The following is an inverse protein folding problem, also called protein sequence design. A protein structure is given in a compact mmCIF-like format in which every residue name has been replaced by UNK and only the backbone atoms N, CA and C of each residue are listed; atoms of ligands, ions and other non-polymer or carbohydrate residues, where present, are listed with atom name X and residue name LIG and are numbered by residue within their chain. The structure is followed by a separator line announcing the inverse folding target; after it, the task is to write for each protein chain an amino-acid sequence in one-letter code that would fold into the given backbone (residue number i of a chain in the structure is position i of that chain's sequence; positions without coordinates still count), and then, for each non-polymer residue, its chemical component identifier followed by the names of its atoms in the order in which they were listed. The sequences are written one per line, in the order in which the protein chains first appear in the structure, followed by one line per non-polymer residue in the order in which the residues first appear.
data_IF_504610042945
#
_entry.id   IF_504610042945
#
_cell.length_a   1.000
_cell.length_b   1.000
_cell.length_c   1.000
_cell.angle_alpha   90.00
_cell.angle_beta   90.00
_cell.angle_gamma   90.00
#
_symmetry.space_group_name_H-M   'P 1'
#
loop_
_entity.id
_entity.type
_entity.pdbx_description
1 polymer ?
#
# COMPACT_ATOMS: atom_id res chain seq x y z
N UNK A 1 15.27 5.06 -23.29
CA UNK A 1 15.44 3.60 -22.55
C UNK A 1 14.37 4.10 -21.31
N UNK A 2 14.78 5.06 -20.72
CA UNK A 2 13.77 5.18 -19.19
C UNK A 2 12.41 5.18 -19.42
N UNK A 3 11.59 5.72 -20.64
CA UNK A 3 10.76 5.57 -21.20
C UNK A 3 9.92 4.13 -21.23
N UNK A 4 11.23 3.26 -21.94
CA UNK A 4 10.54 1.55 -21.71
C UNK A 4 10.65 1.08 -20.62
N UNK A 5 11.53 1.70 -19.73
CA UNK A 5 11.93 0.73 -18.23
C UNK A 5 10.75 0.87 -17.29
N UNK A 6 9.87 2.28 -17.50
CA UNK A 6 8.83 3.09 -16.88
C UNK A 6 7.56 2.12 -17.25
N UNK A 7 7.32 1.76 -18.76
CA UNK A 7 6.69 0.56 -18.97
C UNK A 7 6.69 -0.65 -18.55
N UNK A 8 7.77 -1.28 -18.32
CA UNK A 8 8.01 -2.38 -17.80
C UNK A 8 7.43 -2.43 -16.54
N UNK A 9 7.60 -1.58 -15.68
CA UNK A 9 7.73 -1.74 -13.74
C UNK A 9 5.73 -1.36 -14.18
N UNK A 10 5.19 -1.01 -14.95
CA UNK A 10 3.42 -0.76 -15.00
C UNK A 10 3.22 -2.10 -15.66
N UNK A 11 4.06 -2.62 -16.14
CA UNK A 11 3.19 -4.12 -17.31
C UNK A 11 3.58 -5.22 -15.67
N UNK A 12 4.56 -5.10 -15.33
CA UNK A 12 4.53 -5.85 -13.71
C UNK A 12 3.27 -5.94 -12.74
N UNK A 13 2.93 -4.71 -12.72
CA UNK A 13 1.76 -4.05 -11.82
C UNK A 13 0.18 -4.67 -12.56
N UNK A 14 0.49 -4.63 -14.06
CA UNK A 14 -1.09 -4.90 -14.66
C UNK A 14 -0.47 -6.18 -14.68
N UNK A 15 0.25 -7.05 -14.77
CA UNK A 15 0.02 -8.63 -14.51
C UNK A 15 0.08 -8.70 -14.00
N UNK A 16 -0.18 -8.51 -12.30
CA UNK A 16 -0.32 -8.92 -11.40
C UNK A 16 -1.70 -8.79 -11.24
N UNK A 17 -2.81 -7.67 -11.45
CA UNK A 17 -3.88 -7.42 -11.64
C UNK A 17 -4.54 -8.59 -12.46
N UNK A 18 -3.65 -8.61 -13.74
CA UNK A 18 -4.39 -9.78 -14.40
C UNK A 18 -4.47 -11.17 -13.50
N UNK A 19 -3.38 -11.68 -13.30
CA UNK A 19 -3.13 -12.67 -12.23
C UNK A 19 -4.40 -12.32 -11.01
N UNK A 20 -4.33 -11.62 -10.49
CA UNK A 20 -5.88 -11.73 -9.37
C UNK A 20 -6.79 -11.34 -9.93
N UNK A 21 -7.22 -10.96 -11.14
CA UNK A 21 -8.78 -11.26 -11.63
C UNK A 21 -8.85 -12.86 -12.49
N UNK A 22 -7.90 -13.32 -12.85
CA UNK A 22 -7.84 -14.52 -13.44
C UNK A 22 -8.56 -15.75 -12.53
N UNK A 23 -7.79 -15.25 -11.24
CA UNK A 23 -7.81 -16.23 -10.11
C UNK A 23 -8.85 -16.30 -9.21
N UNK A 24 -9.11 -15.15 -9.00
CA UNK A 24 -10.48 -14.63 -8.24
C UNK A 24 -11.45 -14.30 -8.91
N UNK A 25 -11.57 -13.47 -9.95
CA UNK A 25 -12.40 -13.17 -10.83
C UNK A 25 -12.53 -11.77 -10.36
N UNK A 26 -13.65 -11.04 -11.03
CA UNK A 26 -13.95 -9.28 -10.71
C UNK A 26 -14.62 -9.71 -8.64
N UNK A 27 -13.52 -8.98 -7.87
CA UNK A 27 -14.66 -9.89 -6.87
C UNK A 27 -16.24 -8.76 -6.59
N UNK A 28 -16.68 -8.16 -7.29
CA UNK A 28 -18.09 -7.36 -6.86
C UNK A 28 -18.93 -8.30 -7.51
N UNK A 29 -19.01 -8.60 -8.89
CA UNK A 29 -19.59 -9.55 -9.47
C UNK A 29 -19.55 -11.24 -8.89
N UNK A 30 -18.48 -11.71 -8.62
CA UNK A 30 -18.23 -13.19 -8.39
C UNK A 30 -18.29 -14.07 -9.31
N UNK A 31 -17.98 -13.73 -10.39
CA UNK A 31 -18.73 -14.48 -11.53
C UNK A 31 -18.00 -16.31 -11.39
N UNK A 32 -16.70 -16.69 -10.50
CA UNK A 32 -16.79 -18.03 -10.21
C UNK A 32 -17.32 -18.40 -8.81
N UNK A 33 -18.01 -17.98 -8.28
CA UNK A 33 -19.24 -18.16 -7.65
C UNK A 33 -18.44 -18.51 -6.40
N UNK A 34 -17.02 -17.95 -5.75
CA UNK A 34 -16.16 -18.72 -5.05
C UNK A 34 -16.89 -18.22 -3.71
N UNK A 35 -16.17 -18.84 -2.28
CA UNK A 35 -16.89 -18.49 -1.52
C UNK A 35 -16.77 -17.17 -0.86
N UNK A 36 -17.51 -16.66 -0.38
CA UNK A 36 -17.99 -15.05 0.50
C UNK A 36 -17.84 -14.66 1.79
N UNK A 37 -17.09 -14.22 2.06
CA UNK A 37 -17.04 -13.75 3.73
C UNK A 37 -17.13 -12.07 3.79
N UNK A 38 -16.25 -11.93 5.41
CA UNK A 38 -15.67 -10.27 5.37
C UNK A 38 -14.21 -10.15 5.88
N UNK A 39 -14.10 -8.95 5.21
CA UNK A 39 -12.87 -8.54 5.35
C UNK A 39 -12.14 -9.12 6.68
N UNK A 40 -12.36 -9.06 7.68
CA UNK A 40 -12.40 -9.17 8.78
C UNK A 40 -12.08 -10.74 8.98
N UNK A 41 -12.70 -11.51 7.85
CA UNK A 41 -11.76 -13.41 8.26
C UNK A 41 -11.11 -13.15 7.63
N UNK A 42 -10.23 -12.24 7.44
CA UNK A 42 -8.53 -12.12 7.35
C UNK A 42 -7.59 -11.05 6.87
N UNK A 43 -8.88 -10.51 7.99
CA UNK A 43 -7.83 -9.17 8.13
C UNK A 43 -7.46 -8.52 9.88
N UNK A 44 -6.30 -7.90 10.56
CA UNK A 44 -6.84 -7.02 11.52
C UNK A 44 -6.94 -5.54 11.33
N UNK A 45 -7.95 -4.64 11.49
CA UNK A 45 -7.88 -3.44 11.82
C UNK A 45 -7.52 -2.18 12.88
N UNK A 46 -6.22 -1.73 12.85
CA UNK A 46 -6.21 -0.85 13.72
C UNK A 46 -6.42 0.41 13.50
N UNK A 47 -7.09 1.14 13.56
CA UNK A 47 -7.31 2.46 13.48
C UNK A 47 -6.75 3.45 14.41
N UNK A 48 -5.66 4.28 13.37
CA UNK A 48 -5.51 5.44 13.85
C UNK A 48 -5.72 6.46 14.99
N UNK A 49 -5.07 7.26 15.17
CA UNK A 49 -5.28 7.95 16.87
C UNK A 49 -4.19 9.10 16.82
N UNK A 50 -4.19 10.23 16.63
CA UNK A 50 -3.22 11.57 16.31
C UNK A 50 -3.08 11.73 17.87
N UNK A 51 -1.84 11.72 18.34
CA UNK A 51 -0.67 11.80 19.40
C UNK A 51 -1.69 13.17 19.98
N UNK A 52 -1.12 13.61 20.92
CA UNK A 52 -1.23 15.23 21.14
C UNK A 52 0.03 16.26 20.38
N UNK A 53 -0.63 17.21 19.74
CA UNK A 53 0.09 18.16 18.82
C UNK A 53 1.65 18.49 19.11
N UNK A 54 1.17 18.77 20.77
CA UNK A 54 3.14 19.04 21.64
C UNK A 54 4.03 18.61 21.36
N UNK A 55 3.36 16.93 21.00
CA UNK A 55 4.60 16.17 20.78
C UNK A 55 5.49 15.93 19.85
N UNK A 56 4.55 16.97 18.83
CA UNK A 56 5.45 16.69 17.19
C UNK A 56 6.19 17.29 16.90
N UNK A 57 7.46 16.80 16.33
CA UNK A 57 8.56 17.50 15.81
C UNK A 57 9.01 17.05 14.78
N UNK A 58 10.18 18.14 14.06
CA UNK A 58 10.74 17.53 12.52
C UNK A 58 12.02 17.51 12.57
N UNK A 59 12.35 17.22 14.25
CA UNK A 59 14.03 16.68 14.46
C UNK A 59 14.28 15.44 14.47
N UNK A 60 13.39 14.19 14.07
CA UNK A 60 13.52 12.91 14.83
C UNK A 60 13.46 12.70 15.73
N UNK A 61 13.02 13.14 17.11
CA UNK A 61 12.70 12.86 18.10
C UNK A 61 11.48 11.83 18.07
N UNK A 62 11.37 11.09 18.39
CA UNK A 62 10.71 9.39 18.59
C UNK A 62 10.41 8.68 17.60
N UNK A 63 8.95 8.45 17.76
CA UNK A 63 8.30 7.42 15.86
C UNK A 63 8.06 8.46 15.31
N UNK A 64 8.26 8.22 13.69
CA UNK A 64 7.92 9.25 12.53
C UNK A 64 6.13 8.94 12.38
N UNK A 65 5.82 9.72 12.28
CA UNK A 65 4.41 9.69 12.20
C UNK A 65 3.33 10.64 11.07
N UNK A 66 2.73 9.50 10.61
CA UNK A 66 2.10 9.45 9.52
C UNK A 66 0.76 9.90 9.95
N UNK A 67 0.19 11.37 9.65
CA UNK A 67 -1.07 11.41 9.85
C UNK A 67 -2.41 11.44 8.64
N UNK A 68 -2.02 11.17 7.41
CA UNK A 68 -2.62 10.89 6.51
C UNK A 68 -1.62 10.26 5.60
N UNK A 69 -2.03 10.98 3.49
CA UNK A 69 -1.17 10.45 2.86
C UNK A 69 -0.51 11.53 2.32
N UNK A 70 0.05 12.36 2.93
CA UNK A 70 0.99 13.89 2.63
C UNK A 70 2.13 12.74 2.87
N UNK A 71 2.14 11.89 3.71
CA UNK A 71 3.83 11.41 3.93
C UNK A 71 3.85 9.84 2.89
N UNK A 72 2.94 9.60 2.06
CA UNK A 72 2.56 8.76 1.54
C UNK A 72 3.64 8.78 0.12
N UNK A 73 4.64 8.36 -0.02
CA UNK A 73 5.70 7.69 -1.16
C UNK A 73 4.88 6.67 -2.18
N UNK A 74 5.97 6.31 -3.26
CA UNK A 74 5.25 5.52 -4.20
C UNK A 74 5.18 4.10 -3.54
N UNK A 75 5.90 3.74 -2.91
CA UNK A 75 5.28 2.39 -2.27
C UNK A 75 5.67 2.23 -0.68
N UNK A 76 6.56 3.35 -0.16
CA UNK A 76 6.37 3.19 1.53
C UNK A 76 6.57 4.66 1.40
N UNK A 77 6.03 5.41 2.79
CA UNK A 77 6.16 6.49 3.22
C UNK A 77 7.38 7.13 3.46
N UNK A 78 6.97 8.26 3.07
CA UNK A 78 8.42 9.24 3.27
C UNK A 78 8.64 10.12 4.72
N UNK A 79 9.13 10.06 5.75
CA UNK A 79 9.54 10.76 6.91
C UNK A 79 9.57 12.10 6.77
N UNK A 80 8.51 12.72 7.57
CA UNK A 80 8.27 14.25 7.51
C UNK A 80 8.18 14.57 8.96
N UNK A 81 7.12 14.21 9.54
CA UNK A 81 7.37 14.63 10.80
C UNK A 81 7.46 13.15 11.89
N UNK A 82 7.95 13.52 13.19
CA UNK A 82 8.15 12.82 14.31
C UNK A 82 6.94 13.11 15.36
N UNK A 83 6.74 11.97 16.63
CA UNK A 83 5.97 12.22 17.70
C UNK A 83 7.14 11.85 18.82
N UNK A 84 7.38 12.13 19.95
CA UNK A 84 7.65 11.91 21.17
C UNK A 84 6.74 10.79 22.33
N UNK A 85 5.60 11.01 21.40
CA UNK A 85 4.51 10.58 22.53
C UNK A 85 3.14 9.37 21.85
N UNK A 86 3.83 8.78 21.28
CA UNK A 86 3.14 7.52 20.25
C UNK A 86 1.91 7.23 20.63
N UNK A 87 0.94 7.08 20.02
CA UNK A 87 -0.97 6.25 20.51
C UNK A 87 -0.83 5.15 19.67
N UNK A 88 -1.52 5.30 18.56
CA UNK A 88 -1.43 4.07 17.29
C UNK A 88 -0.26 3.44 16.78
N UNK A 89 0.25 2.57 16.54
CA UNK A 89 1.48 2.02 15.95
C UNK A 89 1.16 0.96 15.15
N UNK A 90 1.73 0.89 13.57
CA UNK A 90 1.28 -0.13 12.64
C UNK A 90 2.59 -0.87 13.09
N UNK A 91 2.73 -1.98 12.11
CA UNK A 91 3.91 -2.39 12.33
C UNK A 91 4.79 -2.91 10.85
N UNK A 92 5.87 -2.92 10.43
CA UNK A 92 6.16 -3.46 9.59
C UNK A 92 5.44 -4.53 8.21
N UNK A 93 5.33 -4.07 7.31
CA UNK A 93 3.86 -5.02 6.43
C UNK A 93 2.84 -4.56 5.93
N UNK A 94 2.13 -3.52 7.13
CA UNK A 94 1.30 -3.29 7.53
C UNK A 94 0.83 -2.82 5.96
N UNK A 95 -0.71 -2.67 5.67
CA UNK A 95 -1.33 -1.96 4.59
C UNK A 95 -1.72 -0.39 5.47
N UNK A 96 -1.15 0.97 5.04
CA UNK A 96 -1.64 1.81 5.43
C UNK A 96 -2.79 2.38 4.65
N UNK A 97 -4.23 2.62 5.40
CA UNK A 97 -5.31 3.01 4.66
C UNK A 97 -6.03 4.19 4.82
N UNK A 98 -6.23 5.29 3.86
CA UNK A 98 -6.60 6.65 4.24
C UNK A 98 -7.79 6.34 5.08
N UNK A 99 -8.69 6.85 5.45
CA UNK A 99 -10.07 6.82 6.22
C UNK A 99 -10.65 7.96 6.43
N UNK A 100 -9.92 8.99 5.74
CA UNK A 100 -10.75 10.37 5.95
C UNK A 100 -10.46 11.23 4.56
N UNK A 101 -11.95 11.74 4.54
CA UNK A 101 -11.25 13.03 3.28
C UNK A 101 -11.13 12.67 2.20
N UNK A 102 -11.33 13.60 1.21
CA UNK A 102 -11.51 13.30 -0.64
C UNK A 102 -10.17 12.08 -0.92
N UNK A 103 -9.16 11.81 0.37
CA UNK A 103 -8.43 10.83 0.05
C UNK A 103 -8.55 9.07 0.82
N UNK A 104 -9.79 9.26 1.49
CA UNK A 104 -10.13 8.00 1.76
C UNK A 104 -9.89 6.84 0.27
N UNK A 105 -9.54 5.78 1.26
CA UNK A 105 -9.13 4.06 0.15
C UNK A 105 -7.77 4.54 -0.84
N UNK A 106 -7.22 5.64 -0.13
CA UNK A 106 -5.43 5.41 -0.87
C UNK A 106 -4.82 5.03 0.24
N UNK A 107 -3.82 4.27 -0.31
CA UNK A 107 -3.38 3.37 0.16
C UNK A 107 -1.86 3.28 0.50
N UNK A 108 -0.96 3.02 1.15
CA UNK A 108 0.49 2.82 1.42
C UNK A 108 1.05 1.26 1.88
N UNK A 109 2.32 1.11 1.74
CA UNK A 109 2.99 -0.32 2.65
C UNK A 109 3.77 0.41 3.66
N UNK A 110 3.61 -0.18 4.89
CA UNK A 110 4.60 0.11 6.29
C UNK A 110 5.98 -0.31 5.62
N UNK A 111 7.19 -0.05 5.58
CA UNK A 111 8.16 -0.45 5.54
C UNK A 111 9.02 -0.80 7.14
N UNK A 112 8.73 0.26 7.74
CA UNK A 112 8.44 -0.07 9.34
C UNK A 112 7.71 0.33 10.19
N UNK A 113 7.87 0.38 11.47
CA UNK A 113 7.02 1.24 12.24
C UNK A 113 6.50 2.34 12.21
N UNK A 114 5.26 2.81 12.66
CA UNK A 114 4.94 4.26 12.52
C UNK A 114 3.88 4.61 13.45
N UNK A 115 3.85 5.82 14.19
CA UNK A 115 2.79 6.27 14.36
C UNK A 115 1.93 6.66 13.62
N UNK A 116 0.40 6.37 13.49
CA UNK A 116 -0.75 6.43 12.72
C UNK A 116 -1.96 7.03 13.06
N UNK A 117 -1.71 8.50 12.93
CA UNK A 117 -2.90 9.51 13.46
C UNK A 117 -4.05 9.15 12.74
N UNK A 118 -5.35 9.85 13.03
CA UNK A 118 -6.83 9.64 13.25
C UNK A 118 -7.17 9.38 11.66
N UNK A 119 -6.63 9.90 10.20
CA UNK A 119 -6.54 9.99 9.10
C UNK A 119 -6.38 8.57 8.31
N UNK A 120 -5.71 7.85 9.34
CA UNK A 120 -5.10 6.33 8.48
C UNK A 120 -5.96 5.04 9.09
N UNK A 121 -5.58 4.01 8.52
CA UNK A 121 -6.00 2.65 9.56
C UNK A 121 -4.49 2.18 8.90
N UNK A 122 -4.31 0.80 9.98
CA UNK A 122 -3.05 -0.20 9.63
C UNK A 122 -4.02 -1.10 9.37
N UNK A 123 -3.41 -2.10 8.44
CA UNK A 123 -4.38 -3.41 7.95
C UNK A 123 -3.13 -4.29 8.15
N UNK A 124 -3.46 -5.22 8.81
CA UNK A 124 -2.54 -6.44 9.36
C UNK A 124 -3.39 -7.82 8.44
N UNK A 125 -2.22 -9.13 7.67
CA UNK A 125 -3.21 -10.28 7.59
C UNK A 125 -2.98 -10.76 8.88
N UNK A 126 -4.25 -11.81 9.24
CA UNK A 126 -4.73 -12.51 10.34
C UNK A 126 -3.87 -13.95 10.06
N UNK A 127 -3.62 -14.26 8.70
CA UNK A 127 -3.41 -15.52 8.23
C UNK A 127 -2.04 -15.09 7.29
N UNK A 128 -0.72 -16.42 6.68
CA UNK A 128 -0.11 -15.86 6.15
C UNK A 128 -0.26 -15.93 4.60
N UNK A 129 0.07 -14.91 4.18
CA UNK A 129 -0.16 -14.90 2.59
C UNK A 129 -1.38 -14.20 1.89
N UNK A 130 -1.92 -13.26 2.69
CA UNK A 130 -3.05 -12.66 2.37
C UNK A 130 -2.80 -11.45 2.10
N UNK A 131 -1.82 -10.37 2.55
CA UNK A 131 -1.34 -9.14 2.81
C UNK A 131 -1.65 -8.51 1.17
N UNK A 132 -0.91 -9.60 0.19
CA UNK A 132 -1.31 -8.85 -0.99
C UNK A 132 -2.56 -8.80 -1.63
N UNK A 133 -2.92 -9.97 -1.59
CA UNK A 133 -4.84 -10.61 -1.81
C UNK A 133 -5.66 -9.58 -1.15
N UNK A 134 -5.53 -9.12 0.29
CA UNK A 134 -5.68 -7.92 1.16
C UNK A 134 -6.03 -6.35 0.32
N UNK A 135 -4.60 -6.44 -0.31
CA UNK A 135 -4.22 -4.96 -0.75
C UNK A 135 -4.80 -4.95 -2.17
N UNK A 136 -4.82 -5.91 -2.88
CA UNK A 136 -6.01 -5.75 -3.97
C UNK A 136 -7.32 -5.57 -3.92
N UNK A 137 -7.81 -6.10 -3.39
CA UNK A 137 -9.18 -6.67 -2.62
C UNK A 137 -9.90 -5.13 -2.48
N UNK A 138 -8.68 -4.52 -1.22
CA UNK A 138 -8.98 -2.78 -0.85
C UNK A 138 -9.34 -2.09 -2.04
N UNK A 139 -7.90 -2.40 -3.27
CA UNK A 139 -7.50 -0.99 -4.23
C UNK A 139 -8.72 -1.55 -5.04
N UNK A 140 -9.09 -2.39 -5.40
CA UNK A 140 -10.47 -3.09 -6.44
C UNK A 140 -11.54 -2.47 -5.79
N UNK A 141 -11.93 -2.30 -4.42
CA UNK A 141 -13.26 -1.30 -3.88
C UNK A 141 -12.98 0.01 -3.60
N UNK A 142 -12.04 0.37 -4.27
CA UNK A 142 -11.83 1.96 -3.63
C UNK A 142 -12.78 2.92 -4.42
N UNK A 143 -13.42 2.41 -5.24
CA UNK A 143 -14.79 3.40 -5.80
C UNK A 143 -15.73 3.03 -4.83
N UNK A 144 -16.19 1.90 -4.33
CA UNK A 144 -17.06 1.64 -3.22
C UNK A 144 -16.63 2.57 -2.08
N UNK A 145 -15.76 2.56 -1.72
CA UNK A 145 -15.50 4.08 -0.62
C UNK A 145 -15.55 5.12 -0.88
N UNK A 146 -15.35 5.54 -1.84
CA UNK A 146 -15.80 6.95 -2.35
C UNK A 146 -17.12 7.30 -2.75
N UNK A 147 -18.54 6.55 -3.32
CA UNK A 147 -19.43 6.22 -3.48
C UNK A 147 -20.47 6.06 -2.25
N UNK A 148 -20.19 5.44 -1.40
CA UNK A 148 -20.87 4.81 -0.44
C UNK A 148 -21.29 6.19 0.83
N UNK A 149 -20.34 7.54 0.76
CA UNK A 149 -20.52 8.85 1.22
C UNK A 149 -21.34 9.27 1.24
N UNK A 150 -22.66 8.98 1.40
CA UNK A 150 -23.59 9.83 1.63
C UNK A 150 -23.83 11.08 1.73
N UNK A 151 -23.56 12.12 0.84
CA UNK A 151 -24.31 13.86 0.87
C UNK A 151 -23.31 14.38 1.78
N UNK A 152 -22.13 13.83 2.52
CA UNK A 152 -21.22 14.33 3.55
C UNK A 152 -20.55 15.11 2.75
N UNK A 153 -20.36 16.22 3.08
CA UNK A 153 -18.99 16.94 2.89
C UNK A 153 -17.53 16.63 2.75
N UNK A 154 -17.49 15.57 3.84
CA UNK A 154 -16.13 14.72 4.31
C UNK A 154 -16.27 13.08 4.25
N UNK A 155 -15.53 12.44 3.51
CA UNK A 155 -15.81 11.05 3.64
C UNK A 155 -15.05 10.25 4.89
N UNK A 156 -15.83 9.28 5.43
CA UNK A 156 -15.05 8.68 6.46
C UNK A 156 -15.49 7.32 6.67
N UNK A 157 -14.42 6.68 6.63
CA UNK A 157 -14.53 5.06 6.43
C UNK A 157 -14.51 4.66 8.16
N UNK A 158 -15.35 4.06 8.73
CA UNK A 158 -15.11 3.41 9.78
C UNK A 158 -14.34 2.43 9.90
N UNK A 159 -14.29 1.07 11.04
CA UNK A 159 -13.72 0.30 11.21
C UNK A 159 -14.47 -0.78 10.64
N UNK A 160 -15.53 -0.62 11.32
CA UNK A 160 -17.15 -1.83 11.02
C UNK A 160 -17.72 -1.18 9.46
N UNK A 161 -17.42 -0.38 8.74
CA UNK A 161 -16.95 -0.42 7.50
C UNK A 161 -16.25 -1.22 6.54
N UNK A 162 -14.70 -1.16 6.89
CA UNK A 162 -13.90 -2.26 6.24
C UNK A 162 -13.82 -3.54 7.13
N UNK A 163 -13.80 -3.83 8.18
CA UNK A 163 -14.33 -4.87 9.17
C UNK A 163 -15.32 -6.03 7.93
N UNK A 164 -16.86 -4.96 7.79
CA UNK A 164 -17.93 -5.83 7.18
C UNK A 164 -17.55 -5.97 5.48
N UNK A 165 -16.72 -5.12 4.57
CA UNK A 165 -16.55 -5.32 3.43
C UNK A 165 -16.86 -6.81 3.04
N UNK A 166 -17.51 -7.09 2.21
CA UNK A 166 -18.27 -8.66 1.83
C UNK A 166 -16.87 -8.78 0.32
N UNK A 167 -16.18 -9.77 0.63
CA UNK A 167 -14.94 -10.08 -0.23
C UNK A 167 -14.82 -11.76 -0.36
N UNK A 168 -14.88 -11.91 -1.75
CA UNK A 168 -14.47 -13.23 -1.77
C UNK A 168 -13.07 -13.91 -0.57
N UNK A 169 -13.59 -15.61 -0.22
CA UNK A 169 -12.69 -15.97 0.76
C UNK A 169 -11.88 -17.42 -0.15
N UNK A 170 -10.55 -16.88 -0.58
CA UNK A 170 -9.95 -17.94 -1.35
C UNK A 170 -9.31 -19.10 -0.52
N UNK A 171 -9.45 -20.00 -0.92
CA UNK A 171 -8.80 -21.24 -0.18
C UNK A 171 -7.41 -20.90 0.13
N UNK A 172 -6.65 -21.88 1.02
CA UNK A 172 -5.55 -21.90 1.02
C UNK A 172 -4.57 -21.92 0.05
N UNK A 173 -4.80 -22.36 -0.66
CA UNK A 173 -4.13 -22.76 -2.35
C UNK A 173 -3.93 -22.03 -2.76
N UNK A 174 -5.13 -21.26 -3.41
CA UNK A 174 -5.30 -20.05 -4.17
C UNK A 174 -4.42 -19.02 -3.72
N UNK A 175 -4.40 -18.94 -2.18
CA UNK A 175 -3.76 -17.84 -2.02
C UNK A 175 -2.60 -17.93 -2.07
N UNK A 176 -1.70 -18.98 -1.53
CA UNK A 176 -0.63 -19.54 -1.24
C UNK A 176 0.63 -18.86 -2.78
N UNK A 177 -0.42 -19.52 -3.85
CA UNK A 177 -0.06 -19.44 -5.62
C UNK A 177 -0.03 -17.96 -5.68
N UNK A 178 -0.87 -17.41 -5.48
CA UNK A 178 -0.95 -15.88 -5.61
C UNK A 178 0.01 -15.16 -4.81
N UNK A 179 0.38 -15.15 -3.23
CA UNK A 179 1.40 -14.71 -2.79
C UNK A 179 2.54 -14.80 -3.18
N UNK A 180 2.87 -16.07 -3.82
CA UNK A 180 3.90 -16.65 -4.14
C UNK A 180 4.24 -15.76 -5.93
N UNK A 181 3.59 -15.52 -6.49
CA UNK A 181 3.24 -15.06 -7.75
C UNK A 181 4.30 -13.28 -7.25
N UNK A 182 3.15 -12.69 -6.62
CA UNK A 182 2.81 -11.63 -6.24
C UNK A 182 4.67 -11.14 -5.79
N UNK A 183 5.00 -12.01 -5.09
CA UNK A 183 6.94 -12.18 -4.28
C UNK A 183 7.45 -12.16 -5.40
N UNK A 184 7.37 -13.17 -6.48
CA UNK A 184 8.21 -13.40 -7.50
C UNK A 184 8.08 -12.03 -8.61
N UNK A 185 6.87 -11.18 -8.64
CA UNK A 185 6.68 -10.00 -9.66
C UNK A 185 7.76 -8.84 -8.59
N UNK A 186 7.56 -8.66 -7.50
CA UNK A 186 8.13 -7.54 -6.95
C UNK A 186 9.66 -7.85 -7.07
N UNK A 187 10.28 -9.01 -6.55
CA UNK A 187 11.42 -9.36 -6.62
C UNK A 187 12.17 -8.70 -8.24
N UNK A 188 11.47 -8.98 -9.11
CA UNK A 188 11.91 -8.97 -10.48
C UNK A 188 12.03 -7.46 -10.16
N UNK A 189 10.24 -6.44 -10.14
CA UNK A 189 10.22 -5.16 -10.13
C UNK A 189 11.65 -4.45 -9.52
N UNK A 190 12.08 -4.82 -8.25
CA UNK A 190 12.96 -4.46 -7.60
C UNK A 190 14.57 -4.34 -8.34
N UNK A 191 15.01 -5.52 -8.66
CA UNK A 191 16.15 -6.09 -9.32
C UNK A 191 15.69 -5.04 -10.75
N UNK A 192 14.99 -4.73 -11.48
CA UNK A 192 14.80 -3.62 -12.71
C UNK A 192 15.10 -2.17 -12.04
N UNK A 193 14.76 -1.53 -10.97
CA UNK A 193 14.80 -0.61 -10.32
C UNK A 193 15.93 -0.45 -9.83
N UNK A 194 16.92 -1.52 -9.33
CA UNK A 194 18.09 -1.75 -8.65
C UNK A 194 19.08 -1.01 -10.08
N UNK A 195 18.80 -2.31 -11.05
CA UNK A 195 19.63 -1.86 -12.49
C UNK A 195 19.33 -0.72 -13.44
N UNK A 196 17.93 -0.02 -13.35
CA UNK A 196 18.06 1.27 -13.64
C UNK A 196 18.90 2.55 -12.56
N UNK A 197 19.15 2.86 -11.75
CA UNK A 197 19.24 3.71 -10.80
C UNK A 197 21.19 3.06 -10.97
N UNK A 198 21.59 2.06 -11.08
CA UNK A 198 23.09 2.11 -11.30
C UNK A 198 23.33 2.63 -12.97
N UNK A 199 22.45 1.89 -13.87
CA UNK A 199 22.43 2.39 -15.42
C UNK A 199 22.14 3.97 -15.42
N UNK A 200 21.64 5.01 -14.39
CA UNK A 200 21.69 6.27 -14.69
C UNK A 200 22.94 6.89 -13.69
N UNK A 201 23.49 6.16 -12.47
CA UNK A 201 24.35 6.58 -12.33
C UNK A 201 25.66 6.64 -13.31
N UNK A 202 26.27 5.57 -13.76
CA UNK A 202 26.91 5.19 -14.79
C UNK A 202 26.46 6.29 -15.95
N UNK A 203 26.07 6.14 -16.82
CA UNK A 203 25.74 7.62 -17.59
C UNK A 203 25.53 9.00 -17.21
N UNK A 204 25.24 9.33 -15.98
CA UNK A 204 26.06 10.35 -15.12
C UNK A 204 27.75 11.00 -15.31
N UNK A 205 27.95 9.71 -14.90
CA UNK A 205 29.66 9.43 -14.33
C UNK A 205 30.40 9.75 -15.89
N UNK A 206 30.07 9.39 -17.16
CA UNK A 206 30.50 8.93 -18.29
C UNK A 206 30.40 10.41 -18.73
N UNK A 207 29.15 11.04 -18.70
CA UNK A 207 28.98 12.51 -18.83
C UNK A 207 29.58 13.96 -18.77
N UNK A 208 30.10 13.52 -17.29
CA UNK A 208 31.03 14.15 -16.44
C UNK A 208 32.61 13.85 -17.23
N UNK A 209 32.57 12.92 -17.22
CA UNK A 209 34.40 12.45 -17.95
C UNK A 209 34.33 13.04 -19.02
N UNK A 210 33.06 13.02 -20.06
CA UNK A 210 33.02 13.54 -21.33
C UNK A 210 32.69 14.86 -21.73
N UNK A 211 32.40 15.87 -20.39
CA UNK A 211 32.83 17.58 -20.48
C UNK A 211 33.77 18.01 -19.65
N UNK A 212 34.93 17.22 -18.76
CA UNK A 212 36.15 17.60 -18.24
C UNK A 212 37.24 17.16 -19.33
N UNK A 213 36.81 17.02 -20.53
CA UNK A 213 37.67 16.52 -21.84
C UNK A 213 38.99 15.83 -21.39
N UNK A 214 38.25 14.48 -20.54
CA UNK A 214 39.17 13.26 -20.33
C UNK A 214 39.48 12.10 -20.70
N UNK A 215 38.55 12.30 -22.48
CA UNK A 215 38.43 10.96 -23.06
C UNK A 215 39.12 11.81 -24.44
#
# INVERSE_FOLDING_TARGET
IRQKRKKALQLCDDYLRSVFLDMFGDPVSNPKGLPIGILEDIAIINMGQSPDGRSYNDRGQGIPLLNGPVEFGAKYPVERQWTSQPTKLCKKGDILFCVRGATAGRMNLSDKEYCIGRGLAAISEKKSNYLEYIFFVLRHNYNHFQTTSNGSTFINISKDQINNLKIIIPDKKMIKVFSNVSKKTEELKTKMQTQLEEAENLFASLMQGAFRGEM
#
